data_IF_744123719058
#
_entry.id   IF_744123719058
#
_cell.length_a   1.000
_cell.length_b   1.000
_cell.length_c   1.000
_cell.angle_alpha   90.00
_cell.angle_beta   90.00
_cell.angle_gamma   90.00
#
_symmetry.space_group_name_H-M   'P 1'
#
loop_
_entity.id
_entity.type
_entity.pdbx_description
1 polymer ?
#
# COMPACT_ATOMS: atom_id res chain seq x y z
N UNK A 1 -8.68 -18.34 30.75
CA UNK A 1 -8.69 -18.13 29.09
C UNK A 1 -8.90 -16.80 29.12
N UNK A 2 -8.02 -16.78 28.12
CA UNK A 2 -7.91 -14.94 27.37
C UNK A 2 -8.38 -15.20 25.96
N UNK A 3 -9.92 -14.40 26.76
CA UNK A 3 -10.64 -13.97 25.17
C UNK A 3 -9.51 -13.23 23.72
N UNK A 4 -9.83 -14.25 22.95
CA UNK A 4 -9.48 -14.21 21.42
C UNK A 4 -10.58 -13.01 21.02
N UNK A 5 -9.79 -11.62 21.21
CA UNK A 5 -10.83 -10.37 20.26
C UNK A 5 -9.95 -10.55 18.48
N UNK A 6 -10.27 -11.56 18.47
CA UNK A 6 -10.09 -11.50 16.77
C UNK A 6 -10.86 -11.41 15.80
N UNK A 7 -10.90 -9.73 15.16
CA UNK A 7 -11.04 -9.38 13.92
C UNK A 7 -11.08 -10.90 12.74
N UNK A 8 -12.81 -11.26 12.63
CA UNK A 8 -12.69 -12.24 11.69
C UNK A 8 -12.66 -11.39 10.31
N UNK A 9 -11.51 -11.70 9.93
CA UNK A 9 -11.34 -11.24 8.20
C UNK A 9 -12.37 -12.19 7.55
N UNK A 10 -13.30 -12.04 6.64
CA UNK A 10 -13.39 -13.05 6.12
C UNK A 10 -12.71 -14.05 5.72
N UNK A 11 -12.58 -15.35 4.79
CA UNK A 11 -11.38 -16.29 4.37
C UNK A 11 -11.50 -16.15 3.64
N UNK A 12 -10.13 -15.57 2.73
CA UNK A 12 -9.47 -14.80 1.51
C UNK A 12 -10.18 -16.03 0.75
N UNK A 13 -10.24 -15.72 -0.29
CA UNK A 13 -10.47 -17.04 -1.24
C UNK A 13 -9.61 -16.74 -1.89
N UNK A 14 -8.98 -17.82 -1.55
CA UNK A 14 -7.08 -17.87 -2.25
C UNK A 14 -7.25 -19.12 -3.22
N UNK A 15 -8.70 -19.98 -3.89
CA UNK A 15 -8.72 -20.80 -5.00
C UNK A 15 -8.50 -20.45 -6.56
N UNK A 16 -8.05 -19.36 -6.33
CA UNK A 16 -6.97 -19.03 -7.65
C UNK A 16 -5.74 -19.03 -7.31
N UNK A 17 -4.95 -18.55 -6.29
CA UNK A 17 -3.53 -18.74 -5.94
C UNK A 17 -3.27 -20.21 -6.09
N UNK A 18 -4.07 -20.98 -5.58
CA UNK A 18 -3.75 -22.65 -5.11
C UNK A 18 -3.59 -23.19 -6.60
N UNK A 19 -4.76 -22.87 -7.02
CA UNK A 19 -4.90 -23.02 -8.87
C UNK A 19 -3.61 -22.83 -9.36
N UNK A 20 -3.03 -21.16 -9.71
CA UNK A 20 -1.64 -21.39 -9.71
C UNK A 20 -0.64 -22.11 -9.45
N UNK A 21 -0.41 -21.98 -8.14
CA UNK A 21 0.40 -22.99 -7.74
C UNK A 21 0.71 -24.00 -7.90
N UNK A 22 -0.52 -25.17 -8.36
CA UNK A 22 -0.12 -26.42 -8.50
C UNK A 22 -0.01 -26.21 -10.83
N UNK A 23 -0.97 -25.04 -10.89
CA UNK A 23 -0.22 -25.27 -12.60
C UNK A 23 0.80 -24.80 -12.79
N UNK A 24 1.47 -23.65 -11.94
CA UNK A 24 3.09 -23.48 -12.09
C UNK A 24 3.95 -24.30 -11.00
N UNK A 25 3.72 -25.55 -10.49
CA UNK A 25 4.17 -26.28 -9.57
C UNK A 25 5.21 -25.22 -8.99
N UNK A 26 4.53 -23.87 -8.23
CA UNK A 26 5.08 -23.19 -6.85
C UNK A 26 4.94 -23.68 -5.53
N UNK A 27 5.95 -23.62 -5.03
CA UNK A 27 5.81 -23.68 -3.13
C UNK A 27 5.81 -22.83 -2.74
N UNK A 28 6.13 -22.52 -1.58
CA UNK A 28 5.32 -21.25 -1.22
C UNK A 28 6.43 -20.22 -0.87
N UNK A 29 7.75 -20.40 -1.23
CA UNK A 29 8.96 -19.38 -1.41
C UNK A 29 8.76 -18.83 -2.78
N UNK A 30 8.34 -19.95 -3.88
CA UNK A 30 8.02 -19.03 -5.28
C UNK A 30 7.06 -18.02 -5.04
N UNK A 31 5.91 -18.22 -4.28
CA UNK A 31 4.45 -17.46 -3.97
C UNK A 31 5.21 -15.63 -3.28
N UNK A 32 6.50 -16.42 -2.10
CA UNK A 32 7.06 -15.25 -1.29
C UNK A 32 8.18 -14.67 -2.49
N UNK A 33 8.29 -15.06 -3.17
CA UNK A 33 9.40 -14.15 -4.18
C UNK A 33 8.84 -13.52 -5.27
N UNK A 34 7.67 -13.73 -6.06
CA UNK A 34 6.89 -13.24 -7.00
C UNK A 34 5.94 -11.77 -6.05
N UNK A 35 5.57 -12.31 -4.99
CA UNK A 35 5.13 -10.96 -3.80
C UNK A 35 6.21 -10.03 -3.83
N UNK A 36 7.06 -10.44 -3.51
CA UNK A 36 8.42 -9.67 -3.23
C UNK A 36 8.76 -8.84 -4.83
N UNK A 37 8.62 -9.51 -5.30
CA UNK A 37 9.29 -8.49 -6.78
C UNK A 37 8.20 -7.52 -7.02
N UNK A 38 6.58 -7.97 -7.37
CA UNK A 38 5.80 -7.32 -7.57
C UNK A 38 5.24 -6.30 -7.23
N UNK A 39 5.21 -6.87 -5.21
CA UNK A 39 4.65 -5.67 -4.57
C UNK A 39 5.79 -4.63 -4.06
N UNK A 40 6.51 -5.57 -3.69
CA UNK A 40 7.93 -4.30 -2.66
C UNK A 40 9.32 -4.46 -3.85
N UNK A 41 9.09 -4.65 -5.14
CA UNK A 41 9.97 -4.33 -6.59
C UNK A 41 11.75 -5.21 -5.97
N UNK A 42 11.73 -5.90 -5.07
CA UNK A 42 12.40 -7.19 -4.96
C UNK A 42 12.39 -7.27 -3.49
N UNK A 43 12.91 -8.50 -3.12
CA UNK A 43 13.47 -9.40 -1.28
C UNK A 43 14.18 -8.60 -0.86
N UNK A 44 14.37 -8.85 0.52
CA UNK A 44 15.08 -8.09 1.42
C UNK A 44 14.57 -6.94 2.62
N UNK A 45 15.65 -6.57 3.11
CA UNK A 45 15.45 -5.54 4.08
C UNK A 45 14.76 -4.20 3.80
N UNK A 46 13.68 -3.89 4.30
CA UNK A 46 12.53 -2.34 3.81
C UNK A 46 13.79 -1.42 4.74
N UNK A 47 13.59 0.11 4.14
CA UNK A 47 14.46 1.08 4.31
C UNK A 47 13.55 2.56 4.21
N UNK A 48 13.52 3.01 5.26
CA UNK A 48 12.82 4.48 4.83
C UNK A 48 13.64 5.47 4.58
N UNK A 49 13.37 6.28 3.12
CA UNK A 49 13.90 7.54 2.70
C UNK A 49 13.15 8.72 3.30
N UNK A 50 13.71 9.41 3.71
CA UNK A 50 12.86 11.01 3.79
C UNK A 50 13.22 11.57 2.42
N UNK A 51 11.87 12.13 1.38
CA UNK A 51 11.78 12.30 0.33
C UNK A 51 11.49 13.91 0.69
N UNK A 52 10.59 14.51 1.46
CA UNK A 52 9.93 15.64 1.87
C UNK A 52 9.26 16.07 3.04
N UNK A 53 8.77 16.83 3.72
CA UNK A 53 8.96 17.13 5.26
C UNK A 53 7.35 16.33 5.69
N UNK A 54 6.69 15.85 3.83
CA UNK A 54 5.33 15.20 4.63
C UNK A 54 5.43 14.02 3.66
N UNK A 55 6.72 13.33 2.92
CA UNK A 55 6.63 11.72 2.11
C UNK A 55 8.17 10.95 2.66
N UNK A 56 7.94 10.08 3.06
CA UNK A 56 8.80 9.46 3.14
C UNK A 56 8.81 7.64 1.64
N UNK A 57 9.73 7.63 1.20
CA UNK A 57 9.61 6.48 0.65
C UNK A 57 10.15 4.78 1.10
N UNK A 58 9.43 4.01 0.91
CA UNK A 58 10.22 2.54 1.36
C UNK A 58 10.76 2.00 -0.09
N UNK A 59 11.61 1.57 0.71
CA UNK A 59 12.21 0.47 -0.54
C UNK A 59 13.39 -0.72 -0.26
N UNK A 60 12.79 -1.78 -0.81
CA UNK A 60 13.43 -2.94 -0.37
C UNK A 60 15.03 -3.16 -0.74
N UNK A 61 15.60 -3.66 -0.06
CA UNK A 61 17.45 -4.09 -0.28
C UNK A 61 17.48 -4.46 -1.60
N UNK A 62 16.56 -5.25 -2.02
CA UNK A 62 16.93 -5.96 -3.80
C UNK A 62 16.32 -4.91 -4.51
N UNK A 63 15.56 -4.00 -4.58
CA UNK A 63 15.20 -2.74 -5.57
C UNK A 63 16.28 -1.96 -5.83
N UNK A 64 16.49 -1.69 -6.98
CA UNK A 64 16.94 -0.35 -7.74
C UNK A 64 16.93 0.42 -6.55
N UNK A 65 18.33 1.43 -6.78
CA UNK A 65 18.19 2.52 -5.70
C UNK A 65 17.36 3.65 -6.11
N UNK A 66 16.89 4.09 -7.24
CA UNK A 66 15.88 4.82 -7.43
C UNK A 66 14.14 4.01 -7.53
N UNK A 67 13.79 3.47 -7.05
CA UNK A 67 12.77 2.29 -6.82
C UNK A 67 12.32 2.35 -5.26
N UNK A 68 11.40 2.87 -5.36
CA UNK A 68 10.38 3.07 -4.52
C UNK A 68 8.93 2.58 -4.84
N UNK A 69 8.91 0.81 -3.55
CA UNK A 69 7.72 0.47 -3.80
C UNK A 69 6.50 1.51 -2.91
N UNK A 70 6.94 1.78 -2.11
CA UNK A 70 5.82 2.34 -1.05
C UNK A 70 6.13 3.65 -0.25
N UNK A 71 4.70 4.14 -0.64
CA UNK A 71 5.00 6.05 0.13
C UNK A 71 4.15 5.95 0.83
N UNK A 72 4.78 6.67 1.84
CA UNK A 72 3.93 7.49 3.58
C UNK A 72 3.98 8.55 3.27
N UNK A 73 2.83 8.96 3.39
CA UNK A 73 2.38 10.45 3.68
C UNK A 73 2.09 11.29 4.20
N UNK A 74 2.67 11.83 5.46
CA UNK A 74 1.92 12.23 7.00
C UNK A 74 2.35 13.75 7.42
N UNK A 75 2.06 14.58 8.38
CA UNK A 75 2.24 15.87 8.68
C UNK A 75 3.57 15.95 9.42
N UNK A 76 4.19 15.27 9.75
CA UNK A 76 5.43 14.78 10.69
C UNK A 76 6.39 13.53 10.47
N UNK A 77 6.88 13.93 8.81
CA UNK A 77 7.34 12.65 8.12
C UNK A 77 8.79 12.08 8.78
N UNK A 78 9.58 13.01 9.34
CA UNK A 78 10.62 12.86 10.04
C UNK A 78 10.65 11.72 11.76
N UNK A 79 9.73 12.71 12.22
CA UNK A 79 9.47 12.10 13.11
C UNK A 79 9.20 10.33 13.27
N UNK A 80 8.00 10.09 12.07
CA UNK A 80 7.41 9.18 11.76
C UNK A 80 8.59 8.07 11.81
N UNK A 81 9.69 9.04 10.55
CA UNK A 81 11.07 7.68 10.21
C UNK A 81 11.77 7.10 11.30
N UNK A 82 11.97 8.13 11.85
CA UNK A 82 12.87 7.83 13.61
C UNK A 82 12.11 6.83 14.25
N UNK A 83 10.62 7.36 14.24
CA UNK A 83 9.75 6.12 15.46
C UNK A 83 9.88 4.95 14.70
N UNK A 84 10.05 4.24 13.42
CA UNK A 84 10.15 3.23 12.58
C UNK A 84 11.39 2.72 12.80
N UNK A 85 12.50 3.34 12.70
CA UNK A 85 13.95 3.02 12.71
C UNK A 85 14.15 2.41 14.06
N UNK A 86 13.77 3.30 15.00
CA UNK A 86 13.29 2.89 16.62
C UNK A 86 13.36 2.36 17.05
N UNK A 87 12.18 2.07 16.96
CA UNK A 87 11.34 0.45 16.86
C UNK A 87 12.12 -0.95 16.08
N UNK A 88 12.95 -0.46 15.50
CA UNK A 88 13.36 -1.54 14.69
C UNK A 88 12.80 -2.08 13.56
N UNK A 89 11.69 -1.35 13.10
CA UNK A 89 10.97 -2.32 12.20
C UNK A 89 10.90 -1.91 10.52
N UNK A 90 11.99 -1.10 10.20
CA UNK A 90 12.56 -0.67 9.41
C UNK A 90 14.33 -0.52 9.06
N UNK A 91 15.04 -0.65 8.09
CA UNK A 91 15.89 0.61 8.04
C UNK A 91 16.52 2.22 8.27
N UNK A 92 17.17 2.64 8.32
CA UNK A 92 17.60 3.73 7.74
C UNK A 92 18.18 3.75 6.88
N UNK A 93 17.41 5.32 5.77
CA UNK A 93 17.89 5.24 4.45
C UNK A 93 18.15 6.22 4.22
N UNK A 94 18.99 6.97 3.71
CA UNK A 94 19.70 8.51 3.71
C UNK A 94 18.56 9.13 2.94
N UNK A 95 18.27 10.48 3.23
CA UNK A 95 17.25 11.58 2.89
C UNK A 95 17.93 11.47 0.95
N UNK A 96 16.63 11.30 0.32
CA UNK A 96 16.75 11.45 -1.24
C UNK A 96 15.60 12.63 -1.68
N UNK A 97 16.40 13.87 -1.39
CA UNK A 97 15.61 15.38 -1.82
C UNK A 97 15.54 15.56 -3.70
N UNK A 98 16.14 14.31 -4.27
CA UNK A 98 16.37 14.49 -6.00
C UNK A 98 15.30 13.89 -6.39
N UNK A 99 14.48 12.61 -5.74
CA UNK A 99 13.38 11.63 -6.07
C UNK A 99 12.53 12.59 -6.59
N UNK A 100 12.31 14.19 -6.00
CA UNK A 100 10.76 15.13 -6.49
C UNK A 100 9.81 14.12 -5.53
N UNK A 101 8.67 14.56 -5.25
CA UNK A 101 7.59 14.30 -5.05
C UNK A 101 7.12 13.00 -5.54
N UNK A 102 6.54 11.87 -4.30
CA UNK A 102 6.40 10.38 -4.76
C UNK A 102 5.04 10.21 -4.85
N UNK A 103 4.18 11.17 -4.52
CA UNK A 103 2.80 11.36 -3.90
C UNK A 103 2.10 12.15 -5.58
N UNK A 104 3.26 12.88 -5.87
CA UNK A 104 2.68 13.20 -7.65
C UNK A 104 2.83 12.33 -8.86
N UNK A 105 4.11 11.38 -8.58
CA UNK A 105 4.06 10.43 -9.64
C UNK A 105 3.40 9.17 -9.15
N UNK A 106 2.48 9.08 -8.68
CA UNK A 106 1.44 8.02 -7.73
C UNK A 106 0.75 7.09 -8.96
N UNK A 107 0.20 7.90 -9.79
CA UNK A 107 -0.56 7.60 -10.81
C UNK A 107 0.11 6.92 -12.38
N UNK A 108 1.75 7.33 -12.23
CA UNK A 108 2.25 7.48 -13.45
C UNK A 108 3.28 6.36 -12.88
N UNK A 109 3.95 6.19 -11.34
CA UNK A 109 5.41 5.43 -11.32
C UNK A 109 4.40 3.84 -11.25
N UNK A 110 4.55 3.26 -11.91
CA UNK A 110 3.76 1.58 -11.67
C UNK A 110 4.47 0.98 -10.23
N UNK A 111 6.00 1.32 -10.22
CA UNK A 111 6.54 0.91 -8.66
C UNK A 111 6.09 1.00 -7.72
N UNK A 112 5.18 2.27 -7.52
CA UNK A 112 4.48 2.39 -5.81
C UNK A 112 3.42 1.47 -5.96
N UNK A 113 3.71 0.65 -5.13
CA UNK A 113 2.39 -0.15 -5.22
C UNK A 113 1.38 0.05 -3.66
N UNK A 114 2.60 0.97 -2.95
CA UNK A 114 2.17 0.58 -1.55
C UNK A 114 1.48 2.46 -1.30
N UNK A 115 0.66 2.31 -0.66
CA UNK A 115 0.62 3.81 -0.32
C UNK A 115 -0.17 3.99 1.42
N UNK A 116 0.80 4.61 2.14
CA UNK A 116 0.08 4.57 3.65
C UNK A 116 -0.08 6.27 4.15
N UNK A 117 -0.97 6.37 4.78
CA UNK A 117 -1.12 7.60 4.62
C UNK A 117 -2.26 8.33 6.32
N UNK A 118 -2.59 9.40 6.56
CA UNK A 118 -3.28 9.91 7.61
C UNK A 118 -4.52 10.39 7.03
N UNK A 119 -5.71 10.81 7.74
CA UNK A 119 -7.30 11.41 7.18
C UNK A 119 -6.87 12.60 5.97
N UNK A 120 -5.68 12.95 5.69
CA UNK A 120 -5.34 13.92 4.39
C UNK A 120 -6.01 13.29 2.91
N UNK A 121 -5.98 11.97 3.11
CA UNK A 121 -6.46 10.83 1.62
C UNK A 121 -8.16 11.08 1.54
N UNK A 122 -8.28 11.48 2.75
CA UNK A 122 -10.22 11.70 2.75
C UNK A 122 -10.40 12.57 1.79
N UNK A 123 -9.84 14.25 1.48
CA UNK A 123 -10.11 14.77 1.13
C UNK A 123 -8.86 14.93 -0.50
N UNK A 124 -9.98 15.44 -1.01
CA UNK A 124 -8.70 15.70 -2.58
C UNK A 124 -8.26 14.50 -3.57
N UNK A 125 -7.90 13.71 -3.26
CA UNK A 125 -7.23 12.28 -3.99
C UNK A 125 -8.45 11.67 -4.43
N UNK A 126 -7.64 10.91 -5.28
CA UNK A 126 -8.16 9.83 -6.20
C UNK A 126 -7.03 9.13 -7.26
N UNK A 127 -7.19 7.71 -7.44
CA UNK A 127 -6.61 6.75 -8.12
C UNK A 127 -7.32 5.70 -8.74
N UNK A 128 -7.19 5.30 -10.07
CA UNK A 128 -7.56 4.03 -10.40
C UNK A 128 -6.70 3.38 -10.21
N UNK A 129 -6.10 3.17 -9.21
CA UNK A 129 -4.77 2.05 -9.14
C UNK A 129 -5.20 1.55 -7.80
N UNK A 130 -6.05 1.82 -7.33
CA UNK A 130 -6.24 1.81 -5.91
C UNK A 130 -6.81 0.05 -5.80
N UNK A 131 -6.12 -1.17 -5.35
CA UNK A 131 -7.23 -2.33 -5.67
C UNK A 131 -7.83 -2.94 -4.47
N UNK A 132 -6.76 -2.56 -3.59
CA UNK A 132 -7.18 -3.00 -2.01
C UNK A 132 -7.15 -1.49 -0.92
N UNK A 133 -7.88 -1.37 -0.10
CA UNK A 133 -7.71 -0.37 0.98
C UNK A 133 -7.90 -1.17 2.36
N UNK A 134 -6.56 -0.46 3.52
CA UNK A 134 -6.96 -1.20 4.52
C UNK A 134 -7.19 -0.04 5.70
N UNK A 135 -8.23 -0.02 6.44
CA UNK A 135 -8.42 0.97 7.62
C UNK A 135 -7.52 0.44 8.99
N UNK A 136 -7.05 1.42 9.27
CA UNK A 136 -6.55 1.08 10.73
C UNK A 136 -6.95 1.90 11.88
N UNK A 137 -6.80 1.71 13.25
CA UNK A 137 -7.48 2.81 13.69
C UNK A 137 -8.94 3.79 13.68
N UNK A 138 -9.46 3.61 12.60
CA UNK A 138 -10.52 4.38 12.39
C UNK A 138 -11.44 3.98 13.78
N UNK A 139 -11.62 4.95 14.11
CA UNK A 139 -12.85 5.06 15.65
C UNK A 139 -13.80 4.05 15.35
N UNK A 140 -14.45 3.73 16.41
CA UNK A 140 -15.61 2.48 16.71
C UNK A 140 -16.94 3.05 15.90
N UNK A 141 -17.00 3.95 15.33
CA UNK A 141 -18.37 4.38 14.48
C UNK A 141 -17.91 4.75 12.95
N UNK A 142 -18.71 4.04 11.95
CA UNK A 142 -18.44 4.71 10.29
C UNK A 142 -19.28 5.74 10.89
N UNK A 143 -18.26 6.86 10.58
CA UNK A 143 -18.71 8.10 9.87
C UNK A 143 -19.09 8.26 8.74
N UNK A 144 -18.99 9.72 8.40
CA UNK A 144 -18.92 9.85 7.16
C UNK A 144 -17.61 9.82 6.32
N UNK A 145 -16.43 10.27 7.27
CA UNK A 145 -15.16 10.26 6.46
C UNK A 145 -14.88 8.71 5.98
N UNK A 146 -15.39 7.50 6.87
CA UNK A 146 -15.45 6.39 6.35
C UNK A 146 -15.73 5.76 4.90
N UNK A 147 -17.06 6.31 5.42
CA UNK A 147 -17.92 5.83 3.54
C UNK A 147 -17.10 6.88 2.49
N UNK A 148 -16.64 8.17 2.82
CA UNK A 148 -15.64 8.99 1.69
C UNK A 148 -14.63 8.13 1.11
N UNK A 149 -13.76 7.71 2.22
CA UNK A 149 -12.49 6.71 2.05
C UNK A 149 -12.91 5.57 1.20
N UNK A 150 -14.02 4.67 1.13
CA UNK A 150 -14.34 3.55 0.77
C UNK A 150 -15.03 3.95 -0.83
N UNK A 151 -15.96 5.28 -0.82
CA UNK A 151 -15.93 5.85 -2.13
C UNK A 151 -15.33 6.28 -3.19
N UNK A 152 -13.72 6.95 -2.93
CA UNK A 152 -12.91 6.76 -3.25
C UNK A 152 -11.84 5.92 -3.37
N UNK A 153 -12.13 5.12 -2.89
CA UNK A 153 -11.15 3.40 -3.05
C UNK A 153 -11.85 2.20 -3.48
N UNK A 154 -13.08 2.63 -3.53
CA UNK A 154 -14.01 1.75 -4.48
C UNK A 154 -14.33 2.15 -5.70
N UNK A 155 -14.01 2.44 -6.66
CA UNK A 155 -14.52 3.46 -7.97
C UNK A 155 -14.77 2.32 -9.02
N UNK A 156 -16.15 2.03 -9.29
CA UNK A 156 -17.02 0.95 -10.15
C UNK A 156 -16.12 1.85 -11.88
N UNK A 157 -15.72 1.27 -12.40
CA UNK A 157 -15.15 1.10 -13.40
C UNK A 157 -15.75 0.47 -14.77
N UNK A 158 -16.86 1.19 -15.28
CA UNK A 158 -17.63 0.41 -16.22
C UNK A 158 -16.84 0.24 -17.42
N UNK A 159 -17.17 -0.72 -18.50
CA UNK A 159 -16.59 -0.89 -19.54
C UNK A 159 -16.88 0.17 -20.41
N UNK A 160 -15.39 0.67 -20.84
CA UNK A 160 -15.06 1.88 -21.87
C UNK A 160 -15.26 3.14 -20.90
N UNK A 161 -15.07 3.28 -19.40
CA UNK A 161 -15.53 4.18 -18.79
C UNK A 161 -16.69 4.78 -18.20
N UNK A 162 -17.66 4.22 -18.88
CA UNK A 162 -18.79 4.12 -18.73
C UNK A 162 -19.37 3.56 -17.08
N UNK A 163 -20.32 5.15 -16.78
CA UNK A 163 -21.09 5.02 -15.09
C UNK A 163 -22.46 4.23 -15.36
N UNK A 164 -22.43 4.00 -16.52
CA UNK A 164 -24.11 3.24 -16.72
C UNK A 164 -24.23 2.16 -16.42
N UNK A 165 -25.66 1.43 -15.68
CA UNK A 165 -25.51 0.47 -15.35
C UNK A 165 -26.02 -0.71 -16.56
N UNK A 166 -25.56 -1.58 -16.67
CA UNK A 166 -25.52 -2.28 -17.79
C UNK A 166 -26.89 -3.12 -17.20
N UNK A 167 -28.13 -2.93 -18.16
CA UNK A 167 -28.92 -3.38 -18.39
C UNK A 167 -28.48 -4.76 -18.64
N UNK A 168 -29.11 -6.01 -18.10
CA UNK A 168 -29.00 -7.59 -18.63
C UNK A 168 -29.83 -7.68 -19.52
#
# INVERSE_FOLDING_TARGET
EPAQSGIGLPPLDLRWLRQTMVERGWGAADVAAELARHVFGGAGAVTVHQISAQELGLRSAGAPDDAYFGLIRVGEARKLADNLVHGKIVGQGAPDRLAGSLFARLDSDARLTVLIGAKMFIEGWSSWRVSALGLMNVGRSPGAEIVQLFGRGVRLRGRDFSLKREDD
#
